data_IF_977555897533
#
_entry.id   IF_977555897533
#
_cell.length_a   1.000
_cell.length_b   1.000
_cell.length_c   1.000
_cell.angle_alpha   90.00
_cell.angle_beta   90.00
_cell.angle_gamma   90.00
#
_symmetry.space_group_name_H-M   'P 1'
#
loop_
_entity.id
_entity.type
_entity.pdbx_description
1 polymer ?
#
# COMPACT_ATOMS: atom_id res chain seq x y z
N UNK A 1 -7.28 -25.77 -48.07
CA UNK A 1 -7.62 -25.86 -49.66
C UNK A 1 -7.28 -23.89 -49.60
N UNK A 2 -6.82 -23.82 -50.78
CA UNK A 2 -7.10 -22.63 -51.39
C UNK A 2 -8.41 -22.66 -51.86
N UNK A 3 -9.04 -21.49 -52.46
CA UNK A 3 -8.27 -19.96 -53.01
C UNK A 3 -9.57 -18.94 -52.64
N UNK A 4 -9.72 -17.73 -53.80
CA UNK A 4 -8.94 -16.60 -53.87
C UNK A 4 -9.71 -15.17 -53.84
N UNK A 5 -9.18 -13.95 -54.14
CA UNK A 5 -9.33 -12.87 -54.45
C UNK A 5 -11.01 -12.00 -54.47
N UNK A 6 -11.07 -10.78 -53.90
CA UNK A 6 -10.60 -10.01 -54.19
C UNK A 6 -11.41 -9.17 -55.00
N UNK A 7 -11.31 -7.34 -55.13
CA UNK A 7 -10.51 -6.46 -54.61
C UNK A 7 -11.58 -5.35 -53.65
N UNK A 8 -11.36 -4.14 -54.02
CA UNK A 8 -10.97 -2.69 -54.84
C UNK A 8 -11.29 -1.65 -53.95
N UNK A 9 -10.21 -0.38 -53.38
CA UNK A 9 -9.89 0.44 -53.70
C UNK A 9 -10.88 1.99 -53.45
N UNK A 10 -10.19 2.55 -52.04
CA UNK A 10 -10.45 4.45 -52.37
C UNK A 10 -11.65 4.93 -51.96
N UNK A 11 -11.65 5.73 -51.03
CA UNK A 11 -11.21 7.17 -50.44
C UNK A 11 -11.16 7.74 -49.03
N UNK A 12 -10.41 8.69 -48.65
CA UNK A 12 -10.06 10.33 -49.00
C UNK A 12 -10.79 11.07 -49.03
N UNK A 13 -10.17 12.29 -48.27
CA UNK A 13 -10.98 13.45 -47.82
C UNK A 13 -12.24 13.69 -47.66
N UNK A 14 -12.88 14.27 -46.63
CA UNK A 14 -12.77 15.30 -46.66
C UNK A 14 -12.42 16.09 -45.19
N UNK A 15 -12.87 17.52 -45.56
CA UNK A 15 -12.16 18.14 -44.10
C UNK A 15 -12.94 20.01 -44.02
N UNK A 16 -12.90 20.12 -42.81
CA UNK A 16 -14.11 21.38 -43.02
C UNK A 16 -13.16 22.56 -42.68
N UNK A 17 -13.01 23.69 -43.32
CA UNK A 17 -12.57 24.70 -43.41
C UNK A 17 -12.88 25.92 -43.79
N UNK A 18 -13.42 26.73 -42.82
CA UNK A 18 -13.91 28.31 -43.07
C UNK A 18 -14.50 28.94 -41.34
N UNK A 19 -14.58 30.21 -41.65
CA UNK A 19 -13.73 31.35 -42.57
C UNK A 19 -13.99 32.41 -41.83
N UNK A 20 -13.30 33.54 -41.57
CA UNK A 20 -12.60 35.10 -41.52
C UNK A 20 -13.17 35.08 -40.47
N UNK A 21 -12.74 36.65 -39.62
CA UNK A 21 -11.70 37.61 -40.36
C UNK A 21 -11.91 38.77 -39.40
N UNK A 22 -10.58 39.46 -39.63
CA UNK A 22 -10.76 41.29 -38.69
C UNK A 22 -10.69 41.14 -37.64
N UNK A 23 -10.36 41.98 -36.44
CA UNK A 23 -9.12 43.15 -36.77
C UNK A 23 -7.98 43.56 -36.34
N UNK A 24 -6.95 44.47 -36.06
CA UNK A 24 -6.38 45.61 -35.61
C UNK A 24 -6.68 45.71 -34.35
N UNK A 25 -5.70 45.28 -33.22
CA UNK A 25 -4.02 46.13 -33.52
C UNK A 25 -4.55 47.48 -32.29
N UNK A 26 -2.90 48.25 -31.41
CA UNK A 26 -3.34 49.23 -30.41
C UNK A 26 -4.29 49.04 -29.49
N UNK A 27 -4.27 49.54 -28.12
CA UNK A 27 -3.80 51.36 -27.89
C UNK A 27 -3.29 50.78 -26.12
N UNK A 28 -1.82 51.31 -25.74
CA UNK A 28 -1.50 51.44 -24.59
C UNK A 28 -2.63 52.34 -23.53
N UNK A 29 -1.95 52.24 -21.96
CA UNK A 29 -2.33 53.10 -21.11
C UNK A 29 -3.98 52.74 -21.03
N UNK A 30 -3.84 53.09 -19.51
CA UNK A 30 -5.67 52.69 -19.17
C UNK A 30 -5.83 51.86 -17.63
N UNK A 31 -4.65 51.99 -16.41
CA UNK A 31 -5.56 51.62 -14.78
C UNK A 31 -5.93 52.51 -14.20
N UNK A 32 -6.94 52.26 -14.13
CA UNK A 32 -8.22 52.62 -13.09
C UNK A 32 -8.38 51.90 -12.07
N UNK A 33 -8.25 52.76 -10.50
CA UNK A 33 -8.29 51.78 -9.43
C UNK A 33 -9.73 50.72 -9.35
N UNK A 34 -9.85 49.93 -8.71
CA UNK A 34 -10.93 49.70 -7.44
C UNK A 34 -12.75 49.83 -8.05
N UNK A 35 -13.47 48.95 -8.24
CA UNK A 35 -14.52 49.00 -7.14
C UNK A 35 -15.69 47.59 -7.68
N UNK A 36 -15.31 46.26 -8.06
CA UNK A 36 -16.10 45.71 -8.76
C UNK A 36 -15.70 44.08 -8.36
N UNK A 37 -16.03 43.50 -7.45
CA UNK A 37 -18.03 43.23 -6.78
C UNK A 37 -18.00 42.39 -6.00
N UNK A 38 -17.42 41.65 -5.25
CA UNK A 38 -17.54 40.88 -3.86
C UNK A 38 -18.35 38.78 -4.67
N UNK A 39 -18.21 39.31 -5.99
CA UNK A 39 -18.96 37.69 -6.47
C UNK A 39 -18.04 36.64 -6.41
N UNK A 40 -17.27 36.69 -6.91
CA UNK A 40 -15.79 35.77 -6.91
C UNK A 40 -15.82 34.45 -5.96
N UNK A 41 -15.36 35.23 -4.79
CA UNK A 41 -15.18 34.71 -3.20
C UNK A 41 -16.11 33.04 -2.97
N UNK A 42 -17.66 33.48 -3.74
CA UNK A 42 -17.91 31.70 -3.32
C UNK A 42 -18.23 30.77 -4.63
N UNK A 43 -17.48 31.49 -5.65
CA UNK A 43 -17.41 30.37 -6.64
C UNK A 43 -16.25 29.55 -6.48
N UNK A 44 -15.08 30.42 -6.04
CA UNK A 44 -13.79 29.69 -6.11
C UNK A 44 -13.53 28.40 -4.76
N UNK A 45 -14.79 28.70 -3.86
CA UNK A 45 -14.90 27.85 -2.81
C UNK A 45 -15.18 26.64 -3.62
N UNK A 46 -16.41 26.68 -4.21
CA UNK A 46 -17.19 25.57 -4.53
C UNK A 46 -16.21 24.71 -5.13
N UNK A 47 -15.56 24.87 -6.40
CA UNK A 47 -14.97 24.60 -7.00
C UNK A 47 -13.34 23.72 -6.04
N UNK A 48 -13.37 24.35 -5.45
CA UNK A 48 -12.25 24.12 -3.90
C UNK A 48 -12.45 23.03 -3.34
N UNK A 49 -13.95 22.83 -2.66
CA UNK A 49 -14.62 21.36 -2.41
C UNK A 49 -14.69 20.77 -3.24
N UNK A 50 -15.21 20.23 -4.08
CA UNK A 50 -14.83 19.38 -5.10
C UNK A 50 -14.47 19.02 -5.55
N UNK A 51 -13.17 19.68 -6.13
CA UNK A 51 -11.65 19.19 -6.16
C UNK A 51 -11.23 18.16 -5.01
N UNK A 52 -10.99 18.57 -4.08
CA UNK A 52 -10.82 18.23 -2.31
C UNK A 52 -11.41 17.01 -2.16
N UNK A 53 -12.87 17.01 -2.24
CA UNK A 53 -13.55 15.59 -2.30
C UNK A 53 -13.42 14.41 -3.28
N UNK A 54 -13.05 14.76 -4.50
CA UNK A 54 -12.80 13.52 -5.20
C UNK A 54 -11.33 13.50 -5.04
N UNK A 55 -10.35 13.97 -4.32
CA UNK A 55 -8.87 13.69 -3.89
C UNK A 55 -9.14 12.83 -3.07
N UNK A 56 -9.94 12.53 -1.87
CA UNK A 56 -10.32 11.76 -0.87
C UNK A 56 -10.89 10.48 -1.23
N UNK A 57 -11.77 10.55 -2.73
CA UNK A 57 -12.76 9.32 -3.26
C UNK A 57 -11.31 8.91 -4.13
N UNK A 58 -10.34 9.57 -4.95
CA UNK A 58 -9.14 8.15 -5.38
C UNK A 58 -8.17 8.20 -4.70
N UNK A 59 -8.04 8.10 -3.49
CA UNK A 59 -7.38 7.04 -2.52
C UNK A 59 -7.19 5.40 -2.95
N UNK A 60 -7.73 4.82 -3.68
CA UNK A 60 -7.49 3.72 -4.70
C UNK A 60 -7.21 2.73 -3.45
N UNK A 61 -8.25 1.60 -3.20
CA UNK A 61 -8.05 0.63 -2.21
C UNK A 61 -6.64 0.29 -2.31
N UNK A 62 -6.23 0.26 -0.77
CA UNK A 62 -4.68 -0.12 -0.38
C UNK A 62 -4.30 -1.42 -0.61
N UNK A 63 -3.85 -1.90 -2.17
CA UNK A 63 -3.57 -3.10 -2.26
C UNK A 63 -3.26 -3.81 -1.57
N UNK A 64 -4.58 -4.96 -0.81
CA UNK A 64 -4.75 -5.54 0.31
C UNK A 64 -3.53 -6.32 0.56
N UNK A 65 -3.14 -5.62 1.80
CA UNK A 65 -2.16 -6.05 1.87
C UNK A 65 -1.64 -7.46 2.50
N UNK A 66 -0.93 -8.37 1.75
CA UNK A 66 -0.88 -9.64 1.60
C UNK A 66 -1.24 -10.93 2.68
N UNK A 67 -1.85 -11.41 2.56
CA UNK A 67 -2.62 -12.40 3.44
C UNK A 67 -2.41 -13.86 3.28
N UNK A 68 -1.95 -14.72 4.59
CA UNK A 68 -1.11 -16.35 4.35
C UNK A 68 -1.70 -17.09 5.23
N UNK A 69 -2.55 -18.07 5.17
CA UNK A 69 -2.44 -18.94 6.17
C UNK A 69 -1.43 -19.97 6.37
N UNK A 70 -0.81 -20.18 7.56
CA UNK A 70 -0.22 -21.41 7.92
C UNK A 70 -0.14 -21.65 9.38
N UNK A 71 -0.05 -22.71 9.30
CA UNK A 71 -0.42 -24.33 10.65
C UNK A 71 -1.55 -23.65 11.11
N UNK A 72 -2.75 -22.99 10.62
CA UNK A 72 -3.91 -23.18 11.42
C UNK A 72 -4.33 -21.69 11.81
N UNK A 73 -2.66 -20.75 11.30
CA UNK A 73 -3.19 -19.07 11.74
C UNK A 73 -2.79 -18.25 10.76
N UNK A 74 -3.43 -17.56 10.76
CA UNK A 74 -3.24 -15.71 10.00
C UNK A 74 -2.52 -15.03 9.94
N UNK A 75 -1.98 -14.92 8.78
CA UNK A 75 -0.56 -13.83 9.34
C UNK A 75 -0.48 -12.91 7.70
N UNK A 76 -0.49 -11.63 8.20
CA UNK A 76 -0.67 -10.28 7.33
C UNK A 76 1.01 -9.45 6.97
N UNK A 77 1.49 -9.80 5.96
CA UNK A 77 2.38 -9.21 5.46
C UNK A 77 2.69 -7.53 6.00
N UNK A 78 3.36 -6.91 6.68
CA UNK A 78 3.52 -5.37 7.16
C UNK A 78 4.49 -5.15 7.41
N UNK A 79 5.07 -3.95 6.97
CA UNK A 79 6.28 -3.74 7.58
C UNK A 79 7.23 -4.17 7.11
N UNK A 80 7.34 -5.05 6.04
CA UNK A 80 8.79 -6.32 5.14
C UNK A 80 8.79 -7.23 6.44
N UNK A 81 7.79 -8.12 6.64
CA UNK A 81 7.72 -8.94 7.70
C UNK A 81 6.25 -9.63 7.58
N UNK A 82 5.84 -10.68 7.72
CA UNK A 82 4.75 -11.63 8.49
C UNK A 82 4.39 -11.29 10.02
N UNK A 83 3.10 -10.69 10.13
CA UNK A 83 2.39 -10.91 11.63
C UNK A 83 1.47 -11.40 11.61
N UNK A 84 1.20 -12.42 12.77
CA UNK A 84 0.21 -12.78 13.00
C UNK A 84 -1.29 -12.26 13.68
N UNK A 85 -2.21 -12.56 13.40
CA UNK A 85 -3.05 -11.56 13.62
C UNK A 85 -3.41 -11.65 15.24
N UNK A 86 -2.98 -12.77 15.96
CA UNK A 86 -2.98 -13.02 17.02
C UNK A 86 -2.08 -11.65 17.78
N UNK A 87 -0.91 -11.77 17.23
CA UNK A 87 0.08 -10.76 17.69
C UNK A 87 -0.57 -9.57 17.66
N UNK A 88 -1.43 -9.12 16.75
CA UNK A 88 -2.10 -7.39 16.78
C UNK A 88 -2.97 -7.42 17.53
N UNK A 89 -3.87 -8.49 17.77
CA UNK A 89 -4.98 -8.42 18.70
C UNK A 89 -4.65 -8.08 20.14
N UNK A 90 -3.14 -9.01 20.27
CA UNK A 90 -2.92 -8.82 21.66
C UNK A 90 -1.18 -9.52 21.51
N UNK A 91 -0.66 -7.88 21.38
CA UNK A 91 1.14 -8.27 21.35
C UNK A 91 1.81 -8.56 22.56
N UNK A 92 0.75 -8.27 23.66
CA UNK A 92 1.27 -8.62 25.06
C UNK A 92 2.58 -8.67 25.41
N UNK A 93 3.94 -9.40 26.35
CA UNK A 93 5.20 -9.53 26.08
C UNK A 93 5.71 -9.67 24.86
N UNK A 94 6.39 -8.99 24.30
CA UNK A 94 7.58 -9.66 23.17
C UNK A 94 8.77 -9.86 23.81
N UNK A 95 9.10 -11.10 22.78
CA UNK A 95 10.67 -11.41 23.26
C UNK A 95 11.02 -11.36 21.86
N UNK A 96 12.17 -10.29 21.34
CA UNK A 96 12.85 -10.38 19.84
C UNK A 96 13.74 -11.86 19.97
N UNK A 97 14.24 -12.56 19.02
CA UNK A 97 15.30 -13.58 18.70
C UNK A 97 15.34 -13.57 16.74
N UNK A 98 16.55 -13.70 17.37
CA UNK A 98 17.45 -13.42 16.05
C UNK A 98 17.34 -14.65 15.29
N UNK A 99 16.83 -14.52 13.66
CA UNK A 99 16.78 -15.66 12.64
C UNK A 99 17.68 -16.15 13.12
N UNK A 100 18.28 -17.62 12.97
CA UNK A 100 18.41 -18.80 12.87
C UNK A 100 19.36 -18.86 13.97
N UNK A 101 19.63 -18.05 14.98
CA UNK A 101 20.12 -18.41 15.95
C UNK A 101 19.88 -19.66 16.72
N UNK A 102 20.72 -20.12 17.80
CA UNK A 102 20.36 -21.00 18.76
C UNK A 102 19.22 -20.57 19.79
N UNK A 103 18.61 -19.64 19.47
CA UNK A 103 17.44 -19.26 20.66
C UNK A 103 16.41 -19.54 19.35
N UNK A 104 16.03 -19.37 18.05
CA UNK A 104 15.54 -19.43 16.79
C UNK A 104 15.07 -21.32 16.70
N UNK A 105 16.67 -22.03 16.94
CA UNK A 105 16.09 -23.71 16.70
C UNK A 105 15.93 -24.21 18.00
N UNK A 106 15.81 -23.20 19.68
CA UNK A 106 15.27 -24.13 20.83
C UNK A 106 13.59 -23.38 20.41
N UNK A 107 13.24 -22.72 19.77
CA UNK A 107 11.53 -22.36 20.21
C UNK A 107 11.35 -23.10 18.72
N UNK A 108 11.74 -23.39 17.55
CA UNK A 108 10.89 -24.38 16.89
C UNK A 108 11.48 -26.04 17.63
N UNK A 109 12.16 -26.55 18.57
CA UNK A 109 12.25 -27.54 19.72
C UNK A 109 10.95 -27.51 20.44
N UNK A 110 10.61 -26.65 21.07
CA UNK A 110 9.78 -26.54 22.11
C UNK A 110 8.27 -26.73 21.56
N UNK A 111 8.19 -25.51 20.66
CA UNK A 111 7.26 -25.17 19.55
C UNK A 111 7.00 -25.16 18.51
N UNK A 112 6.87 -27.03 17.86
CA UNK A 112 6.79 -26.88 16.56
C UNK A 112 5.62 -26.90 15.80
N UNK A 113 5.00 -26.20 16.81
CA UNK A 113 3.53 -25.48 15.63
C UNK A 113 3.93 -24.63 14.73
N UNK A 114 5.01 -23.29 15.32
CA UNK A 114 5.26 -22.82 15.00
C UNK A 114 5.86 -22.57 13.45
N UNK A 115 6.64 -23.78 13.31
CA UNK A 115 7.61 -23.85 12.14
C UNK A 115 6.67 -23.66 10.74
N UNK A 116 5.59 -23.76 10.69
CA UNK A 116 4.85 -23.09 9.25
C UNK A 116 4.66 -21.93 9.31
N UNK A 117 4.64 -21.34 10.38
CA UNK A 117 4.08 -19.42 10.15
C UNK A 117 6.38 -19.37 10.31
N UNK A 118 7.32 -19.90 10.68
CA UNK A 118 8.67 -18.95 10.84
C UNK A 118 8.90 -19.95 9.03
N UNK A 119 8.62 -20.47 8.54
CA UNK A 119 9.15 -21.08 7.46
C UNK A 119 8.33 -19.53 6.14
N UNK A 120 7.45 -18.79 6.29
CA UNK A 120 6.81 -17.52 5.65
C UNK A 120 8.11 -16.14 5.29
N UNK A 121 8.78 -16.52 5.86
CA UNK A 121 10.16 -15.39 5.39
C UNK A 121 11.54 -15.52 7.02
N UNK A 122 12.36 -14.68 6.98
CA UNK A 122 13.23 -14.07 7.75
C UNK A 122 12.69 -13.17 9.20
N UNK A 123 11.61 -12.50 8.66
CA UNK A 123 10.88 -11.64 9.71
C UNK A 123 9.62 -12.14 9.78
N UNK A 124 9.27 -12.38 11.06
CA UNK A 124 7.70 -13.48 11.29
C UNK A 124 7.73 -12.77 13.10
N UNK A 125 6.68 -12.31 13.14
CA UNK A 125 6.04 -11.91 14.71
C UNK A 125 4.87 -12.57 14.88
N UNK A 126 4.80 -13.45 16.01
CA UNK A 126 3.81 -14.55 16.18
C UNK A 126 3.79 -14.77 18.08
N UNK A 127 2.48 -15.37 18.19
CA UNK A 127 2.16 -15.47 19.60
C UNK A 127 2.41 -16.55 19.79
N UNK A 128 3.18 -16.77 21.15
CA UNK A 128 3.84 -18.26 21.21
C UNK A 128 2.93 -18.79 23.17
N UNK A 129 2.29 -18.11 23.79
CA UNK A 129 1.10 -18.23 24.97
C UNK A 129 0.34 -17.14 24.61
N UNK A 130 -0.76 -16.97 25.66
CA UNK A 130 -1.17 -16.56 25.47
C UNK A 130 -0.96 -14.84 26.67
N UNK A 131 -0.77 -14.08 25.49
CA UNK A 131 -0.10 -12.46 26.07
C UNK A 131 1.58 -13.05 26.27
N UNK A 132 1.72 -13.73 24.84
CA UNK A 132 3.76 -13.76 24.98
C UNK A 132 3.71 -13.73 22.87
N UNK A 133 4.37 -12.70 22.47
CA UNK A 133 4.77 -12.43 21.17
C UNK A 133 6.08 -12.70 20.74
N UNK A 134 6.79 -13.84 20.26
CA UNK A 134 7.97 -13.49 19.86
C UNK A 134 8.22 -12.87 18.30
N UNK A 135 9.15 -11.91 18.09
CA UNK A 135 9.72 -11.40 16.93
C UNK A 135 11.11 -11.75 16.51
N UNK A 136 10.52 -12.74 14.99
CA UNK A 136 11.85 -13.25 14.70
C UNK A 136 12.53 -11.52 13.61
N UNK A 137 14.17 -11.68 13.96
CA UNK A 137 14.43 -10.59 12.62
C UNK A 137 15.72 -10.98 12.26
N UNK A 138 16.11 -11.01 11.16
CA UNK A 138 17.81 -11.21 10.93
C UNK A 138 19.03 -10.18 11.24
N UNK A 139 18.40 -9.12 11.51
CA UNK A 139 19.45 -8.12 11.85
C UNK A 139 19.81 -8.10 13.28
N UNK A 140 18.92 -8.15 14.50
CA UNK A 140 19.34 -8.13 15.64
C UNK A 140 17.70 -8.90 16.37
N UNK A 141 18.42 -9.39 17.44
CA UNK A 141 17.52 -10.01 18.43
C UNK A 141 18.33 -10.86 19.14
N UNK A 142 17.21 -11.68 20.52
CA UNK A 142 18.12 -12.87 21.33
C UNK A 142 18.60 -13.91 20.79
N UNK A 143 19.85 -14.76 20.92
CA UNK A 143 20.49 -15.97 20.34
C UNK A 143 20.35 -16.42 21.35
N UNK A 144 20.33 -16.40 22.73
CA UNK A 144 20.90 -17.50 23.55
C UNK A 144 19.50 -18.63 24.24
N UNK A 145 19.46 -19.68 24.02
CA UNK A 145 18.62 -20.32 23.52
C UNK A 145 17.65 -20.82 25.53
N UNK A 146 18.61 -20.51 26.81
CA UNK A 146 18.50 -20.56 27.67
C UNK A 146 17.29 -19.26 28.09
N UNK A 147 17.59 -18.13 27.67
CA UNK A 147 16.37 -17.19 27.88
C UNK A 147 15.06 -17.08 26.99
N UNK A 148 15.49 -17.96 26.21
CA UNK A 148 13.78 -18.30 25.13
C UNK A 148 13.06 -19.36 26.03
N UNK A 149 14.10 -20.28 26.38
CA UNK A 149 13.57 -21.47 27.02
C UNK A 149 12.95 -20.60 28.42
N UNK A 150 13.55 -20.00 29.43
CA UNK A 150 13.06 -19.59 30.68
C UNK A 150 11.90 -18.21 30.61
N UNK A 151 11.56 -17.64 29.17
CA UNK A 151 10.36 -16.88 28.55
C UNK A 151 8.96 -17.81 28.24
N UNK A 152 9.46 -18.70 27.53
CA UNK A 152 8.30 -19.64 27.48
C UNK A 152 7.98 -20.73 28.35
N UNK A 153 8.50 -20.58 29.82
CA UNK A 153 8.08 -21.36 31.07
C UNK A 153 7.75 -20.55 32.33
N UNK A 154 8.00 -18.91 32.01
CA UNK A 154 6.85 -18.01 32.75
C UNK A 154 5.41 -18.20 32.38
#
# INVERSE_FOLDING_TARGET
>A
AAAPFGPRRRSLADAPKGSVGSDEADVFAGAPAESLGAAEGRSGIAVSKKTKQMKEEERAPEASAPVRVAGGRTYLWRSGGWIDSEALDNPGTQLKVKYLSAAYFELLKVRPELKTGLALGDRVVLVVAKGKTVVIAPDAGEEAAAKVTAFLKR
#
